data_IF_171516292690
#
_entry.id   IF_171516292690
#
_cell.length_a   1.000
_cell.length_b   1.000
_cell.length_c   1.000
_cell.angle_alpha   90.00
_cell.angle_beta   90.00
_cell.angle_gamma   90.00
#
_symmetry.space_group_name_H-M   'P 1'
#
loop_
_entity.id
_entity.type
_entity.pdbx_description
1 polymer ?
#
# COMPACT_ATOMS: atom_id res chain seq x y z
N UNK A 1 -0.51 -0.48 -22.39
CA UNK A 1 -0.28 -1.25 -20.99
C UNK A 1 -2.15 -1.57 -20.79
N UNK A 2 -2.28 -2.99 -20.53
CA UNK A 2 -3.92 -2.90 -19.92
C UNK A 2 -3.70 -2.86 -18.07
N UNK A 3 -4.84 -2.73 -17.66
CA UNK A 3 -4.71 -2.44 -16.36
C UNK A 3 -5.94 -3.05 -15.62
N UNK A 4 -5.71 -3.86 -14.70
CA UNK A 4 -6.51 -4.97 -14.41
C UNK A 4 -6.83 -3.84 -12.25
N UNK A 5 -7.78 -3.84 -11.84
CA UNK A 5 -8.32 -3.87 -10.46
C UNK A 5 -8.52 -4.66 -9.71
N UNK A 6 -8.25 -5.06 -8.81
CA UNK A 6 -8.04 -6.13 -7.41
C UNK A 6 -8.22 -5.58 -6.17
N UNK A 7 -9.86 -5.47 -5.88
CA UNK A 7 -9.83 -5.03 -4.52
C UNK A 7 -9.96 -5.86 -3.79
N UNK A 8 -9.07 -5.33 -2.47
CA UNK A 8 -9.00 -6.69 -1.30
C UNK A 8 -9.68 -5.76 0.13
N UNK A 9 -10.72 -6.43 0.32
CA UNK A 9 -11.50 -6.35 2.05
C UNK A 9 -11.09 -6.62 2.60
N UNK A 10 -9.72 -6.00 3.58
CA UNK A 10 -8.97 -6.66 4.83
C UNK A 10 -9.56 -7.47 5.78
N UNK A 11 -9.94 -8.58 6.53
CA UNK A 11 -11.07 -8.42 7.12
C UNK A 11 -9.80 -9.54 8.44
N UNK A 12 -8.76 -9.18 8.23
CA UNK A 12 -7.99 -9.69 9.25
C UNK A 12 -6.83 -8.87 9.31
N UNK A 13 -5.96 -8.99 10.03
CA UNK A 13 -4.65 -8.76 10.29
C UNK A 13 -3.56 -9.43 9.53
N UNK A 14 -2.64 -8.61 8.52
CA UNK A 14 -1.87 -8.87 7.93
C UNK A 14 -0.16 -8.55 8.78
N UNK A 15 0.68 -9.37 8.29
CA UNK A 15 2.06 -9.82 9.39
C UNK A 15 2.88 -8.99 8.16
N UNK A 16 2.85 -9.01 6.76
CA UNK A 16 3.28 -8.48 5.85
C UNK A 16 2.74 -7.58 4.81
N UNK A 17 3.52 -6.32 5.06
CA UNK A 17 2.58 -5.64 4.46
C UNK A 17 2.39 -5.67 2.52
N UNK A 18 1.18 -5.24 2.07
CA UNK A 18 0.33 -5.31 0.29
C UNK A 18 1.79 -4.45 -0.60
N UNK A 19 2.69 -5.42 -0.41
CA UNK A 19 3.77 -4.67 -1.37
C UNK A 19 3.32 -5.75 -2.54
N UNK A 20 3.96 -4.60 -3.74
CA UNK A 20 3.76 -5.37 -5.56
C UNK A 20 4.35 -6.44 -5.32
N UNK A 21 5.69 -6.70 -4.70
CA UNK A 21 6.51 -8.00 -4.73
C UNK A 21 6.00 -8.98 -4.11
N UNK A 22 5.24 -8.94 -3.18
CA UNK A 22 4.86 -10.09 -2.16
C UNK A 22 3.52 -10.28 -2.57
N UNK A 23 2.77 -9.54 -3.25
CA UNK A 23 1.50 -10.07 -4.06
C UNK A 23 1.76 -11.05 -5.67
N UNK A 24 3.15 -10.32 -5.63
CA UNK A 24 3.54 -11.03 -7.14
C UNK A 24 3.88 -12.62 -6.52
N UNK A 25 4.61 -12.69 -5.57
CA UNK A 25 5.19 -13.82 -4.94
C UNK A 25 3.65 -14.90 -4.35
N UNK A 26 2.66 -14.43 -4.01
CA UNK A 26 1.67 -14.90 -3.96
C UNK A 26 0.75 -15.56 -5.18
N UNK A 27 1.05 -14.68 -6.38
CA UNK A 27 0.64 -14.90 -7.95
C UNK A 27 1.49 -15.95 -8.46
N UNK A 28 2.44 -16.58 -8.03
CA UNK A 28 3.84 -16.96 -8.67
C UNK A 28 3.27 -18.56 -7.80
N UNK A 29 2.94 -18.94 -6.86
CA UNK A 29 2.85 -20.05 -6.10
C UNK A 29 1.69 -20.18 -6.39
N UNK A 30 0.25 -19.14 -6.92
CA UNK A 30 -0.63 -19.79 -7.34
C UNK A 30 -0.46 -20.75 -8.48
N UNK A 31 0.07 -20.23 -9.54
CA UNK A 31 0.40 -21.04 -10.95
C UNK A 31 1.14 -21.99 -10.74
N UNK A 32 2.16 -22.19 -9.74
CA UNK A 32 2.99 -23.45 -9.06
C UNK A 32 2.11 -24.77 -8.52
N UNK A 33 0.69 -24.05 -8.02
CA UNK A 33 0.15 -25.19 -7.19
C UNK A 33 -1.06 -25.77 -8.80
N UNK A 34 -1.96 -25.07 -9.27
CA UNK A 34 -2.67 -24.76 -10.48
C UNK A 34 -1.84 -24.15 -11.70
N UNK A 35 -0.70 -25.04 -12.25
CA UNK A 35 -0.45 -24.48 -13.70
C UNK A 35 -1.68 -24.14 -14.60
N UNK A 36 -2.99 -24.48 -14.83
CA UNK A 36 -3.61 -24.58 -15.81
C UNK A 36 -4.37 -22.71 -15.95
N UNK A 37 -4.06 -22.29 -14.76
CA UNK A 37 -4.47 -20.72 -14.76
C UNK A 37 -3.34 -19.70 -15.93
N UNK A 38 -2.29 -20.60 -16.29
CA UNK A 38 -1.49 -19.34 -17.27
C UNK A 38 -1.19 -20.28 -18.68
N UNK A 39 -0.99 -20.04 -19.69
CA UNK A 39 -0.32 -20.33 -20.85
C UNK A 39 0.97 -20.45 -21.39
N UNK A 40 1.47 -21.62 -19.78
CA UNK A 40 2.64 -22.23 -19.98
C UNK A 40 3.37 -22.60 -18.62
N UNK A 41 4.26 -23.21 -18.52
CA UNK A 41 5.06 -23.18 -16.71
C UNK A 41 5.67 -21.96 -16.28
N UNK A 42 5.61 -21.99 -14.86
CA UNK A 42 6.21 -21.02 -14.31
C UNK A 42 7.42 -20.24 -14.59
N UNK A 43 8.22 -21.62 -14.79
CA UNK A 43 9.42 -21.24 -15.34
C UNK A 43 9.97 -20.70 -16.75
N UNK A 44 8.91 -20.78 -17.61
CA UNK A 44 9.30 -20.26 -19.05
C UNK A 44 8.85 -18.71 -18.88
N UNK A 45 7.19 -18.43 -18.08
CA UNK A 45 7.11 -17.25 -17.83
C UNK A 45 8.34 -15.94 -17.15
N UNK A 46 8.97 -17.08 -16.14
CA UNK A 46 9.73 -16.15 -16.00
C UNK A 46 11.10 -16.11 -16.50
N UNK A 47 11.56 -16.70 -17.52
CA UNK A 47 12.23 -16.84 -18.34
C UNK A 47 12.66 -14.96 -18.96
N UNK A 48 11.66 -15.14 -19.28
CA UNK A 48 11.75 -13.47 -20.16
C UNK A 48 11.69 -12.30 -19.33
N UNK A 49 10.98 -12.30 -18.00
CA UNK A 49 10.44 -11.69 -17.45
C UNK A 49 11.05 -10.15 -17.00
N UNK A 50 12.43 -10.11 -17.42
CA UNK A 50 13.28 -8.70 -16.98
C UNK A 50 13.39 -8.03 -18.50
N UNK A 51 13.00 -8.65 -19.75
CA UNK A 51 12.56 -8.17 -21.11
C UNK A 51 11.37 -7.52 -21.33
N UNK A 52 10.16 -8.81 -21.07
CA UNK A 52 8.95 -8.59 -21.20
C UNK A 52 8.03 -9.27 -20.61
N UNK A 53 7.68 -8.39 -19.01
CA UNK A 53 6.72 -8.81 -18.11
C UNK A 53 5.44 -9.04 -18.70
N UNK A 54 5.14 -9.97 -18.23
CA UNK A 54 3.44 -10.59 -19.21
C UNK A 54 2.81 -9.62 -17.93
N UNK A 55 3.01 -9.57 -16.61
CA UNK A 55 2.55 -8.95 -15.61
C UNK A 55 3.26 -8.06 -14.75
N UNK A 56 2.76 -7.17 -14.38
CA UNK A 56 3.35 -6.23 -13.33
C UNK A 56 2.59 -5.88 -12.37
N UNK A 57 2.84 -6.42 -11.27
CA UNK A 57 1.79 -5.68 -9.75
C UNK A 57 2.25 -5.12 -9.27
N UNK A 58 1.52 -3.91 -8.96
CA UNK A 58 1.27 -2.72 -7.78
C UNK A 58 1.57 -2.86 -6.41
N UNK A 59 2.50 -1.77 -5.72
CA UNK A 59 1.91 -2.32 -4.13
C UNK A 59 0.33 -1.64 -4.00
N UNK A 60 -0.28 -2.37 -2.87
CA UNK A 60 -1.61 -1.79 -3.20
C UNK A 60 -1.50 -0.44 -2.15
N UNK A 61 -2.75 0.49 -2.43
CA UNK A 61 -3.51 1.72 -2.36
C UNK A 61 -4.45 1.41 -2.21
N UNK A 62 -4.86 2.41 -1.14
CA UNK A 62 -6.85 2.36 -0.61
C UNK A 62 -7.25 3.09 -1.82
N UNK A 63 -8.79 2.54 -2.31
CA UNK A 63 -9.68 3.12 -3.12
C UNK A 63 -10.91 3.80 -2.18
N UNK A 64 -11.00 4.53 -2.89
CA UNK A 64 -12.42 5.42 -2.46
C UNK A 64 -13.38 6.41 -3.32
N UNK A 65 -14.41 6.71 -2.94
CA UNK A 65 -14.96 8.05 -3.93
C UNK A 65 -14.66 9.05 -3.71
N UNK A 66 -14.63 9.86 -4.85
CA UNK A 66 -13.85 11.31 -4.90
C UNK A 66 -15.05 11.67 -5.78
N UNK A 67 -15.38 12.85 -5.47
CA UNK A 67 -16.27 13.77 -6.34
C UNK A 67 -17.41 12.84 -7.26
N UNK A 68 -17.88 11.80 -6.83
CA UNK A 68 -19.03 10.91 -7.25
C UNK A 68 -18.19 9.87 -8.24
N UNK A 69 -17.00 9.92 -8.65
CA UNK A 69 -16.05 8.83 -9.29
C UNK A 69 -15.02 7.90 -8.14
N UNK A 70 -14.71 6.77 -8.95
CA UNK A 70 -14.08 5.86 -8.63
C UNK A 70 -12.38 6.49 -8.40
N UNK A 71 -11.79 6.99 -7.04
CA UNK A 71 -10.40 7.48 -7.06
C UNK A 71 -9.44 6.53 -6.02
N UNK A 72 -7.93 6.88 -6.34
CA UNK A 72 -7.26 5.75 -5.47
C UNK A 72 -6.52 6.83 -4.72
N UNK A 73 -5.55 6.45 -3.27
CA UNK A 73 -4.84 7.55 -2.99
C UNK A 73 -3.28 6.70 -3.62
N UNK A 74 -2.41 7.10 -4.49
CA UNK A 74 -0.96 7.06 -4.46
C UNK A 74 -0.36 7.42 -4.09
N UNK A 75 1.57 6.98 -3.84
CA UNK A 75 2.56 7.31 -3.26
C UNK A 75 2.25 8.93 -4.29
N UNK A 76 3.40 9.77 -3.29
CA UNK A 76 4.22 10.84 -3.92
C UNK A 76 5.02 10.56 -5.12
N UNK A 77 5.18 10.61 -6.62
CA UNK A 77 6.07 10.73 -6.87
C UNK A 77 7.31 10.66 -6.13
N UNK A 78 8.89 10.07 -6.14
CA UNK A 78 10.01 10.43 -5.59
C UNK A 78 10.76 11.18 -6.77
N UNK A 79 9.89 12.66 -7.05
CA UNK A 79 10.94 13.70 -7.93
C UNK A 79 11.88 14.76 -7.60
N UNK A 80 12.68 15.01 -8.08
CA UNK A 80 13.37 16.52 -7.06
C UNK A 80 12.22 17.53 -6.51
N UNK A 81 12.50 18.45 -5.60
CA UNK A 81 11.52 19.54 -4.87
C UNK A 81 11.05 20.04 -6.16
N UNK A 82 11.56 20.85 -7.15
CA UNK A 82 11.30 21.82 -8.07
C UNK A 82 10.40 21.22 -8.75
N UNK A 83 9.99 20.16 -9.04
CA UNK A 83 9.21 19.75 -9.44
C UNK A 83 7.73 19.78 -8.84
N UNK A 84 7.76 20.28 -7.67
CA UNK A 84 6.12 20.21 -6.74
C UNK A 84 5.84 21.59 -6.06
N UNK A 85 6.55 22.81 -7.16
CA UNK A 85 6.20 23.93 -7.17
C UNK A 85 7.74 25.01 -6.36
N UNK A 86 8.10 25.49 -6.73
CA UNK A 86 8.60 26.64 -6.14
C UNK A 86 8.44 28.29 -5.90
N UNK A 87 8.13 28.28 -4.70
CA UNK A 87 7.91 29.65 -4.36
C UNK A 87 9.24 30.49 -4.18
N UNK A 88 9.31 31.85 -4.25
CA UNK A 88 10.30 32.83 -4.38
C UNK A 88 10.08 33.48 -2.91
N UNK A 89 10.73 33.53 -2.07
CA UNK A 89 10.52 33.84 -0.57
C UNK A 89 12.48 33.98 0.13
N UNK A 90 11.83 34.27 1.40
CA UNK A 90 13.49 33.73 2.44
C UNK A 90 13.56 32.64 3.00
N UNK A 91 14.53 32.51 2.98
CA UNK A 91 15.59 31.46 3.44
C UNK A 91 14.47 30.08 4.50
N UNK A 92 14.27 30.91 5.37
CA UNK A 92 13.53 30.86 6.54
C UNK A 92 12.12 29.43 5.71
N UNK A 93 11.13 30.67 4.92
CA UNK A 93 10.06 30.19 4.60
C UNK A 93 9.95 29.35 3.34
N UNK A 94 10.93 29.22 2.65
CA UNK A 94 11.24 28.28 1.90
C UNK A 94 11.72 27.34 2.20
N UNK A 95 12.65 26.76 3.50
CA UNK A 95 13.02 25.85 4.68
C UNK A 95 11.45 25.40 5.13
N UNK A 96 11.05 25.64 5.25
CA UNK A 96 9.85 25.39 5.83
C UNK A 96 8.09 24.83 5.29
N UNK A 97 8.48 25.10 4.01
CA UNK A 97 7.50 24.54 2.79
C UNK A 97 8.46 23.52 2.46
N UNK A 98 9.56 23.36 2.22
CA UNK A 98 10.34 22.03 1.98
C UNK A 98 9.94 21.14 2.95
N UNK A 99 9.91 21.54 4.14
CA UNK A 99 9.71 20.34 5.43
C UNK A 99 7.99 19.88 4.94
N UNK A 100 7.46 20.96 4.78
CA UNK A 100 6.00 20.70 4.88
C UNK A 100 5.80 19.54 3.16
N UNK A 101 6.37 20.31 2.38
CA UNK A 101 5.79 19.36 1.20
C UNK A 101 6.35 17.83 1.14
N UNK A 102 7.69 17.59 1.87
CA UNK A 102 8.15 16.37 2.58
C UNK A 102 7.17 15.47 2.84
N UNK A 103 6.56 16.21 3.98
CA UNK A 103 5.48 15.46 4.78
C UNK A 103 4.54 14.78 3.82
N UNK A 104 3.98 15.63 3.10
CA UNK A 104 3.01 15.25 1.85
C UNK A 104 3.25 14.16 1.13
N UNK A 105 2.28 12.72 1.44
CA UNK A 105 3.23 11.68 0.86
C UNK A 105 2.18 11.19 -0.54
N UNK A 106 0.66 11.46 -0.37
CA UNK A 106 0.02 11.09 -1.19
C UNK A 106 -0.67 12.02 -2.15
N UNK A 107 -1.02 11.39 -3.32
CA UNK A 107 -1.87 12.39 -4.13
C UNK A 107 -3.11 11.29 -4.92
N UNK A 108 -3.81 12.27 -5.62
CA UNK A 108 -5.39 11.07 -5.35
C UNK A 108 -4.94 10.94 -7.21
N UNK A 109 -5.37 10.12 -7.72
CA UNK A 109 -5.42 9.76 -9.28
C UNK A 109 -7.04 9.12 -9.18
N UNK A 110 -7.67 9.79 -10.22
CA UNK A 110 -8.83 9.32 -10.92
C UNK A 110 -9.23 8.35 -12.00
N UNK A 111 -10.01 7.85 -11.99
CA UNK A 111 -10.14 6.91 -12.92
C UNK A 111 -9.79 6.98 -14.47
N UNK A 112 -9.94 8.00 -14.76
CA UNK A 112 -8.55 8.26 -16.09
C UNK A 112 -7.65 7.99 -16.23
N UNK A 113 -6.78 7.13 -14.91
CA UNK A 113 -5.42 6.62 -14.81
C UNK A 113 -4.26 7.95 -14.81
N UNK A 114 -4.81 8.91 -15.29
CA UNK A 114 -3.62 9.98 -15.54
C UNK A 114 -2.93 10.60 -14.57
N UNK A 115 -1.69 10.85 -14.20
CA UNK A 115 -0.69 11.61 -13.62
C UNK A 115 -0.45 12.75 -13.78
N UNK A 116 -1.02 13.59 -13.17
CA UNK A 116 -1.13 15.18 -13.02
C UNK A 116 0.15 15.68 -11.91
N UNK A 117 1.00 15.97 -12.19
CA UNK A 117 1.88 16.74 -11.12
C UNK A 117 1.58 18.17 -10.49
N UNK A 118 0.64 18.53 -11.01
CA UNK A 118 0.15 20.26 -10.54
C UNK A 118 -1.45 19.96 -10.24
N UNK A 119 -1.43 18.79 -9.33
CA UNK A 119 -2.35 18.75 -8.37
C UNK A 119 -2.14 18.74 -6.59
N UNK A 120 -3.12 18.34 -5.96
CA UNK A 120 -2.66 18.56 -4.39
C UNK A 120 -2.02 17.36 -4.29
N UNK A 121 -1.64 17.67 -3.18
CA UNK A 121 -0.64 16.64 -2.19
C UNK A 121 -0.81 16.09 -0.85
N UNK A 122 -1.10 15.63 -0.36
CA UNK A 122 -2.10 15.42 1.30
C UNK A 122 -0.88 14.53 1.93
N UNK A 123 -0.84 14.98 3.30
CA UNK A 123 -0.19 14.16 4.13
C UNK A 123 -0.71 12.87 4.47
N UNK A 124 -0.45 12.05 5.25
CA UNK A 124 -1.02 10.76 6.01
C UNK A 124 -2.34 10.96 6.55
N UNK A 125 -2.39 12.41 7.58
CA UNK A 125 -3.32 13.14 8.09
C UNK A 125 -4.71 12.94 7.33
N UNK A 126 -4.71 14.10 5.97
CA UNK A 126 -5.30 14.41 5.44
C UNK A 126 -6.05 13.78 4.08
N UNK A 127 -4.83 12.56 4.12
CA UNK A 127 -5.34 12.13 3.21
C UNK A 127 -6.68 10.31 3.73
N UNK A 128 -6.49 10.42 5.15
CA UNK A 128 -7.25 10.00 6.14
C UNK A 128 -8.61 10.42 6.47
N UNK A 129 -8.66 11.70 6.46
CA UNK A 129 -9.79 12.41 6.65
C UNK A 129 -10.11 12.61 5.63
N UNK A 130 -10.33 12.34 4.48
CA UNK A 130 -10.47 12.67 2.86
C UNK A 130 -11.41 11.47 2.98
N UNK A 131 -10.67 10.15 3.32
CA UNK A 131 -10.65 8.82 3.09
C UNK A 131 -12.27 8.36 4.52
N UNK A 132 -12.41 9.15 5.59
CA UNK A 132 -13.28 9.08 5.81
C UNK A 132 -14.60 9.71 5.35
N UNK A 133 -14.24 10.74 5.12
CA UNK A 133 -15.88 11.31 4.38
C UNK A 133 -16.61 10.55 3.33
N UNK A 134 -15.48 10.02 2.84
CA UNK A 134 -16.07 9.01 1.33
C UNK A 134 -16.62 7.96 1.96
N UNK A 135 -16.28 7.76 3.19
CA UNK A 135 -16.87 6.31 3.69
C UNK A 135 -18.60 6.78 4.07
N UNK A 136 -19.43 5.93 3.43
CA UNK A 136 -20.94 5.59 4.26
C UNK A 136 -20.78 5.61 5.81
N UNK A 137 -22.15 6.52 6.44
CA UNK A 137 -22.07 6.92 7.76
C UNK A 137 -22.30 5.93 9.02
N UNK A 138 -22.56 4.36 7.96
CA UNK A 138 -22.78 3.44 8.91
C UNK A 138 -21.35 2.80 9.15
N UNK A 139 -20.20 3.02 8.14
CA UNK A 139 -19.13 2.29 7.88
C UNK A 139 -18.10 3.43 8.65
N UNK A 140 -18.44 4.69 9.50
CA UNK A 140 -17.49 5.41 10.06
C UNK A 140 -17.35 4.83 11.31
N UNK A 141 -16.09 4.13 11.48
CA UNK A 141 -15.84 4.08 12.98
C UNK A 141 -14.87 4.74 13.41
N UNK A 142 -15.13 4.30 15.05
CA UNK A 142 -14.74 5.82 15.88
C UNK A 142 -12.86 6.04 15.75
N UNK A 143 -12.31 6.30 15.17
CA UNK A 143 -11.28 6.38 15.19
C UNK A 143 -9.92 7.21 16.09
N UNK A 144 -8.68 7.08 16.09
CA UNK A 144 -8.07 7.47 16.86
C UNK A 144 -7.78 9.03 16.43
N UNK A 145 -7.28 10.04 17.37
CA UNK A 145 -7.47 11.62 17.24
C UNK A 145 -6.69 12.25 16.20
N UNK A 146 -5.61 11.36 16.31
CA UNK A 146 -4.28 11.40 15.16
C UNK A 146 -3.79 10.24 14.66
N UNK A 147 -4.31 9.87 13.73
CA UNK A 147 -3.96 8.77 12.58
C UNK A 147 -2.95 8.99 12.01
N UNK A 148 -1.91 8.34 11.94
CA UNK A 148 -0.53 8.37 11.59
C UNK A 148 -0.27 7.75 10.21
N UNK A 149 -1.05 6.96 9.80
CA UNK A 149 -1.48 6.17 8.70
C UNK A 149 -2.50 5.24 8.14
N UNK A 150 -2.87 4.52 7.29
CA UNK A 150 -4.00 3.60 7.11
C UNK A 150 -4.18 2.58 7.53
N UNK A 151 -3.15 2.35 8.84
CA UNK A 151 -3.74 0.96 9.28
C UNK A 151 -2.77 1.53 10.88
N UNK A 152 -3.47 0.32 11.95
CA UNK A 152 -2.81 0.26 12.95
C UNK A 152 -1.88 -0.77 13.23
N UNK A 153 -0.57 -0.60 13.93
CA UNK A 153 0.29 -1.56 14.29
C UNK A 153 0.50 -2.39 15.56
N UNK A 154 0.22 -3.95 15.70
CA UNK A 154 0.21 -4.38 17.29
C UNK A 154 1.41 -5.67 16.97
N UNK A 155 1.51 -5.60 18.57
CA UNK A 155 2.90 -6.72 18.48
C UNK A 155 2.21 -7.81 19.48
N UNK A 156 2.23 -8.65 18.32
CA UNK A 156 2.11 -9.77 19.03
C UNK A 156 3.57 -11.38 19.24
N UNK A 157 3.12 -11.75 20.75
CA UNK A 157 4.59 -12.67 20.85
C UNK A 157 3.94 -14.07 19.72
N UNK A 158 5.02 -14.42 19.49
CA UNK A 158 5.12 -15.99 19.28
C UNK A 158 6.30 -17.18 19.42
N UNK A 159 5.64 -18.11 19.84
CA UNK A 159 7.25 -19.26 19.72
C UNK A 159 7.15 -19.47 18.25
N UNK A 160 8.79 -19.80 18.57
CA UNK A 160 9.51 -21.06 16.98
C UNK A 160 9.17 -22.63 17.67
N UNK A 161 8.35 -22.37 16.33
CA UNK A 161 8.02 -24.17 16.52
C UNK A 161 8.90 -25.05 15.01
N UNK A 162 9.49 -25.18 15.59
CA UNK A 162 10.38 -26.57 14.21
C UNK A 162 9.42 -27.82 14.25
N UNK A 163 8.78 -27.49 13.11
CA UNK A 163 7.70 -28.45 12.47
C UNK A 163 8.34 -29.83 12.12
N UNK A 164 9.14 -30.25 11.56
CA UNK A 164 10.09 -31.74 11.34
C UNK A 164 10.27 -32.27 13.22
N UNK A 165 10.53 -31.54 13.84
CA UNK A 165 10.86 -32.39 15.48
C UNK A 165 9.90 -32.29 16.12
N UNK A 166 8.85 -31.15 16.24
CA UNK A 166 7.60 -30.78 16.74
C UNK A 166 8.21 -30.01 17.77
N UNK A 167 9.53 -29.40 18.21
CA UNK A 167 10.53 -28.93 19.34
C UNK A 167 10.58 -27.14 19.01
N UNK A 168 10.37 -26.70 19.90
CA UNK A 168 11.18 -25.29 20.28
C UNK A 168 12.34 -25.18 20.20
N UNK A 169 13.41 -25.20 19.34
CA UNK A 169 14.65 -24.71 18.98
C UNK A 169 15.76 -25.19 20.33
N UNK A 170 17.06 -24.65 20.67
CA UNK A 170 17.63 -24.93 21.89
C UNK A 170 17.11 -24.45 23.11
N UNK A 171 15.26 -24.43 23.51
CA UNK A 171 14.72 -24.08 24.14
C UNK A 171 13.74 -22.66 23.67
N UNK A 172 13.08 -22.11 24.95
CA UNK A 172 12.32 -20.70 24.56
C UNK A 172 12.63 -19.90 24.39
N UNK A 173 12.51 -19.75 22.80
CA UNK A 173 12.81 -18.67 22.07
C UNK A 173 11.93 -17.80 21.40
N UNK A 174 11.30 -16.97 22.50
CA UNK A 174 9.88 -16.08 21.72
C UNK A 174 10.60 -14.73 21.07
N UNK A 175 9.56 -14.41 19.75
CA UNK A 175 9.88 -13.68 18.86
C UNK A 175 8.78 -12.46 19.17
N UNK A 176 8.83 -11.52 18.62
CA UNK A 176 7.40 -10.45 18.30
C UNK A 176 7.45 -10.39 16.86
N UNK A 177 6.19 -10.43 16.42
CA UNK A 177 5.74 -10.12 15.04
C UNK A 177 5.43 -8.91 15.03
N UNK A 178 4.80 -8.00 14.10
CA UNK A 178 4.07 -6.82 13.59
C UNK A 178 3.13 -7.30 13.56
N UNK A 179 1.90 -7.57 13.77
CA UNK A 179 0.52 -7.23 12.86
C UNK A 179 -0.10 -5.71 12.49
N UNK A 180 -0.48 -5.65 11.08
CA UNK A 180 -1.25 -4.70 10.75
C UNK A 180 -2.28 -4.50 10.34
N UNK A 181 -3.11 -4.23 11.06
CA UNK A 181 -4.65 -3.70 10.75
C UNK A 181 -5.14 -2.57 10.24
N UNK A 182 -5.53 -2.53 9.04
CA UNK A 182 -6.31 -2.03 8.19
C UNK A 182 -7.52 -1.37 8.72
N UNK A 183 -8.03 -0.17 8.68
CA UNK A 183 -8.80 0.54 9.16
C UNK A 183 -10.52 -0.28 8.63
N UNK A 184 -11.27 -0.49 9.26
CA UNK A 184 -12.54 -0.90 8.38
C UNK A 184 -13.00 -0.11 7.16
N UNK A 185 -13.55 -0.36 6.80
CA UNK A 185 -13.96 0.28 5.26
C UNK A 185 -13.07 0.32 3.91
N UNK A 186 -11.66 0.64 4.29
CA UNK A 186 -10.81 0.16 3.74
C UNK A 186 -10.60 -0.52 2.25
N UNK A 187 -10.71 -0.48 1.15
CA UNK A 187 -10.83 -1.09 -0.30
C UNK A 187 -9.78 -0.92 -1.05
#
# INVERSE_FOLDING_TARGET
MKFAEIVIHPLAAFSTPLKGDTIFGHFCWQLAYDPTLANGSLSELLSGYYEFPFVVFSSAFPRFQWEGKTAWFIPKPALPSHFFGRRKGDCFETVSQRKENKRKRWMILQEEMEICLNTEYFTDREAFELLRKALPEDERFPFPENPLSFHITQAQPHNSINRLTFTTGEGFAPYQLENLWYFPGLR
#
